data_IF_830002394288
#
_entry.id   IF_830002394288
#
_cell.length_a   1.000
_cell.length_b   1.000
_cell.length_c   1.000
_cell.angle_alpha   90.00
_cell.angle_beta   90.00
_cell.angle_gamma   90.00
#
_symmetry.space_group_name_H-M   'P 1'
#
loop_
_entity.id
_entity.type
_entity.pdbx_description
1 polymer ?
#
# COMPACT_ATOMS: atom_id res chain seq x y z
N UNK A 1 -7.48 0.59 21.86
CA UNK A 1 -6.69 2.39 20.88
C UNK A 1 -7.76 2.83 20.07
N UNK A 2 -7.76 4.19 20.94
CA UNK A 2 -9.01 5.63 20.45
C UNK A 2 -8.97 5.50 19.23
N UNK A 3 -10.20 5.53 19.13
CA UNK A 3 -10.28 5.94 17.53
C UNK A 3 -10.74 7.37 17.55
N UNK A 4 -9.56 8.51 17.92
CA UNK A 4 -9.35 9.61 17.74
C UNK A 4 -10.31 10.33 16.00
N UNK A 5 -11.43 10.32 15.92
CA UNK A 5 -12.03 11.15 14.84
C UNK A 5 -11.22 11.97 14.56
N UNK A 6 -10.63 12.51 13.13
CA UNK A 6 -10.57 13.75 12.24
C UNK A 6 -10.72 14.75 12.72
N UNK A 7 -12.55 15.33 12.95
CA UNK A 7 -13.46 15.86 13.20
C UNK A 7 -13.27 16.36 14.56
N UNK A 8 -12.45 15.45 15.64
CA UNK A 8 -12.21 15.96 16.75
C UNK A 8 -10.79 16.73 16.76
N UNK A 9 -9.25 16.44 16.02
CA UNK A 9 -8.32 16.69 15.84
C UNK A 9 -8.77 18.23 15.30
N UNK A 10 -9.65 18.02 14.34
CA UNK A 10 -10.06 19.73 14.22
C UNK A 10 -10.99 20.97 14.59
N UNK A 11 -11.63 20.22 15.20
CA UNK A 11 -12.08 20.83 16.47
C UNK A 11 -11.35 21.90 17.44
N UNK A 12 -10.40 20.59 17.67
CA UNK A 12 -9.36 21.20 18.96
C UNK A 12 -8.40 21.65 18.16
N UNK A 13 -7.79 21.85 16.96
CA UNK A 13 -6.94 22.84 16.11
C UNK A 13 -7.40 24.01 16.08
N UNK A 14 -8.58 24.24 16.02
CA UNK A 14 -9.52 25.69 15.78
C UNK A 14 -9.45 25.86 17.27
N UNK A 15 -10.12 25.42 18.11
CA UNK A 15 -10.09 26.13 19.93
C UNK A 15 -8.54 26.59 20.13
N UNK A 16 -7.43 25.63 19.38
CA UNK A 16 -6.25 25.78 20.40
C UNK A 16 -5.60 26.98 19.53
N UNK A 17 -5.98 27.60 17.92
CA UNK A 17 -5.81 28.47 17.52
C UNK A 17 -6.43 29.54 18.00
N UNK A 18 -7.67 29.64 18.43
CA UNK A 18 -8.42 30.70 19.19
C UNK A 18 -7.82 30.97 19.84
N UNK A 19 -7.87 30.20 21.06
CA UNK A 19 -6.92 30.72 22.44
C UNK A 19 -5.48 31.09 22.28
N UNK A 20 -4.89 31.10 20.81
CA UNK A 20 -3.21 30.66 20.57
C UNK A 20 -3.30 32.41 20.19
N UNK A 21 -4.12 32.93 19.33
CA UNK A 21 -4.56 33.81 18.69
C UNK A 21 -5.30 34.64 18.86
N UNK A 22 -5.86 35.07 20.47
CA UNK A 22 -6.47 36.46 21.43
C UNK A 22 -5.38 37.60 21.44
N UNK A 23 -4.55 37.50 20.44
CA UNK A 23 -3.30 38.05 20.49
C UNK A 23 -2.77 38.93 18.83
N UNK A 24 -3.72 38.06 17.60
CA UNK A 24 -3.83 39.21 16.68
C UNK A 24 -4.81 38.57 15.54
N UNK A 25 -5.44 39.81 15.20
CA UNK A 25 -6.17 40.09 14.29
C UNK A 25 -5.73 39.73 13.31
N UNK A 26 -5.58 38.78 12.72
CA UNK A 26 -5.50 37.95 11.30
C UNK A 26 -6.43 38.31 10.02
N UNK A 27 -6.12 38.97 9.19
CA UNK A 27 -6.98 39.22 8.38
C UNK A 27 -7.61 38.36 7.73
N UNK A 28 -8.64 37.31 7.98
CA UNK A 28 -8.98 36.40 7.33
C UNK A 28 -9.71 36.55 6.11
N UNK A 29 -8.59 36.62 4.93
CA UNK A 29 -8.85 36.33 3.99
C UNK A 29 -9.40 35.14 2.83
N UNK A 30 -10.96 34.76 3.71
CA UNK A 30 -11.85 34.16 3.62
C UNK A 30 -11.76 33.45 1.97
N UNK A 31 -12.10 33.99 1.50
CA UNK A 31 -11.70 33.77 -0.62
C UNK A 31 -10.28 32.79 -0.54
N UNK A 32 -9.13 33.30 0.08
CA UNK A 32 -7.51 32.49 0.31
C UNK A 32 -7.82 31.22 0.60
N UNK A 33 -8.21 31.26 2.11
CA UNK A 33 -8.34 30.02 2.89
C UNK A 33 -9.57 28.70 2.12
N UNK A 34 -10.34 29.74 1.70
CA UNK A 34 -11.43 28.42 0.91
C UNK A 34 -10.76 28.19 -0.25
N UNK A 35 -9.95 28.76 -1.51
CA UNK A 35 -9.50 27.91 -2.24
C UNK A 35 -8.07 27.12 -1.90
N UNK A 36 -7.66 27.76 -0.65
CA UNK A 36 -6.17 26.44 -0.34
C UNK A 36 -7.08 25.39 0.26
N UNK A 37 -8.03 25.59 0.67
CA UNK A 37 -8.85 24.13 1.35
C UNK A 37 -9.22 23.48 0.02
N UNK A 38 -10.01 24.35 -1.05
CA UNK A 38 -10.20 23.09 -2.06
C UNK A 38 -9.00 22.86 -2.47
N UNK A 39 -8.25 23.34 -2.75
CA UNK A 39 -7.11 22.70 -3.35
C UNK A 39 -6.55 21.69 -2.88
N UNK A 40 -6.13 21.77 -1.15
CA UNK A 40 -5.93 20.83 -0.27
C UNK A 40 -6.80 19.35 -0.38
N UNK A 41 -7.67 19.92 -0.63
CA UNK A 41 -9.19 18.69 -0.85
C UNK A 41 -9.32 17.89 -1.76
N UNK A 42 -8.70 18.19 -3.53
CA UNK A 42 -8.29 17.69 -4.62
C UNK A 42 -6.78 17.00 -4.56
N UNK A 43 -6.44 17.57 -4.04
CA UNK A 43 -4.90 16.89 -3.43
C UNK A 43 -5.07 15.74 -2.67
N UNK A 44 -5.82 15.56 -1.92
CA UNK A 44 -6.17 14.77 -0.75
C UNK A 44 -7.01 13.62 -1.48
N UNK A 45 -8.06 14.11 -2.40
CA UNK A 45 -8.88 12.69 -3.29
C UNK A 45 -8.05 12.25 -4.14
N UNK A 46 -6.97 12.85 -4.73
CA UNK A 46 -6.33 12.33 -5.75
C UNK A 46 -5.57 11.00 -4.93
N UNK A 47 -4.83 11.83 -4.06
CA UNK A 47 -3.85 11.14 -3.61
C UNK A 47 -4.12 9.31 -2.43
N UNK A 48 -5.82 9.80 -2.64
CA UNK A 48 -6.87 8.95 -1.98
C UNK A 48 -7.30 7.84 -3.00
N UNK A 49 -7.11 8.27 -4.26
CA UNK A 49 -7.47 7.54 -5.69
C UNK A 49 -6.36 6.39 -6.20
N UNK A 50 -5.07 7.10 -5.55
CA UNK A 50 -4.07 6.44 -6.08
C UNK A 50 -3.95 5.46 -4.95
N UNK A 51 -3.70 5.81 -3.72
CA UNK A 51 -3.91 4.98 -2.75
C UNK A 51 -4.49 3.93 -2.74
N UNK A 52 -6.16 3.90 -2.94
CA UNK A 52 -6.98 3.10 -3.26
C UNK A 52 -6.84 2.32 -4.71
N UNK A 53 -5.63 2.41 -5.42
CA UNK A 53 -5.74 1.79 -6.94
C UNK A 53 -4.58 0.66 -6.27
N UNK A 54 -3.56 1.37 -5.85
CA UNK A 54 -2.82 0.39 -5.10
C UNK A 54 -2.65 -0.91 -4.50
N UNK A 55 -3.47 -0.25 -3.63
CA UNK A 55 -4.25 -1.31 -2.11
C UNK A 55 -4.99 -2.38 -3.35
N UNK A 56 -5.76 -2.11 -4.29
CA UNK A 56 -6.29 -3.21 -5.13
C UNK A 56 -5.57 -4.04 -5.96
N UNK A 57 -4.55 -3.15 -6.31
CA UNK A 57 -3.24 -3.84 -6.48
C UNK A 57 -2.27 -5.43 -6.33
N UNK A 58 -2.48 -4.48 -4.98
CA UNK A 58 -1.62 -5.62 -3.91
C UNK A 58 -2.53 -6.78 -3.34
N UNK A 59 -3.34 -6.43 -2.72
CA UNK A 59 -4.84 -7.45 -2.62
C UNK A 59 -4.66 -8.43 -3.93
N UNK A 60 -4.42 -8.18 -5.13
CA UNK A 60 -4.88 -9.11 -6.13
C UNK A 60 -3.18 -9.70 -6.07
N UNK A 61 -2.40 -9.16 -5.81
CA UNK A 61 -1.11 -9.50 -5.63
C UNK A 61 -0.42 -10.94 -4.32
N UNK A 62 -1.55 -10.30 -3.68
CA UNK A 62 -1.22 -11.33 -2.19
C UNK A 62 -2.28 -12.39 -2.42
N UNK A 63 -3.59 -12.45 -3.14
CA UNK A 63 -4.49 -13.70 -3.63
C UNK A 63 -3.83 -14.50 -4.35
N UNK A 64 -2.43 -13.69 -5.40
CA UNK A 64 -1.77 -14.74 -6.73
C UNK A 64 -0.44 -15.37 -5.39
N UNK A 65 -0.12 -15.07 -4.37
CA UNK A 65 0.90 -15.45 -3.76
C UNK A 65 0.37 -16.46 -2.56
N UNK A 66 -1.03 -16.36 -2.05
CA UNK A 66 -1.78 -17.06 -1.47
C UNK A 66 -1.93 -18.49 -2.25
N UNK A 67 -2.55 -18.13 -3.51
CA UNK A 67 -2.67 -19.70 -4.13
C UNK A 67 -1.86 -20.23 -4.69
N UNK A 68 -0.55 -19.72 -4.33
CA UNK A 68 0.69 -20.61 -5.15
C UNK A 68 1.46 -20.80 -3.36
N UNK A 69 1.29 -20.27 -2.75
CA UNK A 69 1.76 -21.00 -1.39
C UNK A 69 0.52 -22.42 -1.33
N UNK A 70 -0.52 -22.38 -1.54
CA UNK A 70 -1.41 -23.77 -1.16
C UNK A 70 -1.22 -24.12 -2.16
N UNK A 71 -0.75 -24.15 -3.66
CA UNK A 71 -0.41 -25.01 -4.45
C UNK A 71 0.85 -25.76 -3.98
N UNK A 72 2.15 -24.92 -3.42
CA UNK A 72 3.68 -25.29 -3.01
C UNK A 72 3.05 -26.78 -1.76
N UNK A 73 2.19 -26.08 -0.94
CA UNK A 73 2.10 -27.39 0.04
C UNK A 73 1.01 -28.68 -0.49
N UNK A 74 0.26 -28.14 -1.33
CA UNK A 74 -0.31 -29.25 -2.22
C UNK A 74 0.87 -30.78 -2.64
N UNK A 75 1.99 -29.60 -3.31
CA UNK A 75 2.95 -30.14 -4.19
C UNK A 75 3.38 -31.12 -3.21
N UNK A 76 4.57 -30.78 -1.83
CA UNK A 76 4.94 -30.95 -1.12
C UNK A 76 4.33 -32.38 -0.67
N UNK A 77 2.48 -32.53 -0.25
CA UNK A 77 2.02 -33.08 0.75
C UNK A 77 1.81 -34.97 -0.88
N UNK A 78 1.82 -33.87 -1.94
CA UNK A 78 1.45 -34.97 -3.14
C UNK A 78 2.59 -35.79 -3.01
N UNK A 79 4.15 -35.16 -2.82
CA UNK A 79 5.57 -35.94 -3.42
C UNK A 79 5.49 -36.49 -1.82
N UNK A 80 5.38 -36.29 -0.50
CA UNK A 80 5.28 -37.17 0.36
C UNK A 80 4.48 -38.39 0.54
N UNK A 81 3.63 -38.52 -0.21
CA UNK A 81 2.55 -39.29 -0.06
C UNK A 81 2.90 -40.15 -1.76
N UNK A 82 3.76 -39.81 -2.33
CA UNK A 82 4.42 -40.53 -4.14
C UNK A 82 3.55 -40.82 -5.08
N UNK A 83 2.71 -39.30 -4.75
CA UNK A 83 1.32 -39.29 -6.02
C UNK A 83 2.60 -38.83 -7.18
N UNK A 84 1.39 -38.94 -8.12
CA UNK A 84 1.71 -38.28 -9.53
C UNK A 84 1.77 -36.69 -9.56
N UNK A 85 3.04 -36.29 -9.47
CA UNK A 85 3.26 -34.81 -9.76
C UNK A 85 3.40 -34.02 -11.03
N UNK A 86 3.00 -34.55 -12.30
CA UNK A 86 3.22 -33.67 -13.70
C UNK A 86 1.88 -32.61 -13.66
N UNK A 87 0.97 -32.75 -12.94
CA UNK A 87 -0.15 -31.40 -13.03
C UNK A 87 0.47 -30.68 -12.56
N UNK A 88 1.46 -30.58 -11.36
CA UNK A 88 1.64 -29.45 -10.13
C UNK A 88 3.00 -28.73 -11.51
N UNK A 89 3.86 -29.77 -12.36
CA UNK A 89 4.58 -29.26 -13.34
C UNK A 89 3.50 -28.43 -14.07
N UNK A 90 2.58 -28.49 -14.68
CA UNK A 90 1.93 -27.78 -15.76
C UNK A 90 1.16 -26.59 -15.02
N UNK A 91 1.02 -27.08 -13.45
CA UNK A 91 0.01 -25.61 -12.74
C UNK A 91 1.56 -24.86 -12.48
N UNK A 92 2.29 -24.99 -12.45
CA UNK A 92 3.80 -24.34 -12.16
C UNK A 92 4.25 -23.36 -13.34
N UNK A 93 4.26 -24.80 -14.71
CA UNK A 93 4.55 -23.20 -15.93
C UNK A 93 3.71 -22.49 -16.43
N UNK A 94 2.30 -22.79 -15.97
CA UNK A 94 1.09 -21.68 -16.14
C UNK A 94 1.59 -20.36 -15.44
N UNK A 95 1.19 -20.73 -13.85
CA UNK A 95 2.00 -19.41 -13.03
C UNK A 95 3.43 -19.08 -13.40
N UNK A 96 4.19 -19.61 -13.91
CA UNK A 96 5.60 -18.36 -14.29
C UNK A 96 4.93 -18.22 -15.46
N UNK A 97 4.80 -18.76 -16.63
CA UNK A 97 3.64 -17.88 -17.71
C UNK A 97 3.08 -16.65 -16.74
N UNK A 98 2.54 -16.47 -16.39
CA UNK A 98 1.74 -15.38 -15.56
C UNK A 98 2.40 -14.25 -15.19
N UNK A 99 3.54 -14.55 -14.37
CA UNK A 99 4.91 -13.63 -13.51
C UNK A 99 5.44 -13.38 -15.10
N UNK A 100 5.99 -13.85 -15.84
CA UNK A 100 6.43 -13.07 -16.86
C UNK A 100 5.63 -12.12 -17.64
N UNK A 101 4.22 -12.41 -17.78
CA UNK A 101 2.98 -11.55 -18.23
C UNK A 101 2.65 -10.11 -17.36
N UNK A 102 2.77 -10.42 -16.63
CA UNK A 102 2.74 -9.10 -15.64
C UNK A 102 3.70 -7.83 -15.87
N UNK A 103 3.27 -6.99 -16.05
CA UNK A 103 4.44 -5.64 -16.86
C UNK A 103 5.60 -5.53 -15.90
N UNK A 104 6.25 -5.32 -16.16
CA UNK A 104 8.17 -5.26 -15.71
C UNK A 104 8.02 -3.79 -14.28
N UNK A 105 7.01 -3.36 -14.54
CA UNK A 105 7.18 -1.45 -13.52
C UNK A 105 6.62 -2.14 -12.11
N UNK A 106 6.75 -3.24 -11.86
CA UNK A 106 6.31 -3.16 -10.41
C UNK A 106 6.48 -4.62 -10.08
N UNK A 107 7.27 -5.72 -10.89
CA UNK A 107 7.55 -6.92 -10.25
C UNK A 107 9.08 -6.61 -9.49
N UNK A 108 8.36 -7.07 -8.03
CA UNK A 108 9.24 -7.66 -6.84
C UNK A 108 10.62 -6.87 -6.62
N UNK A 109 11.15 -5.43 -7.50
CA UNK A 109 12.33 -4.95 -7.25
C UNK A 109 12.00 -4.08 -6.30
N UNK A 110 11.07 -3.19 -6.04
CA UNK A 110 11.04 -2.29 -5.27
C UNK A 110 10.74 -3.32 -4.21
N UNK A 111 9.55 -3.92 -3.84
CA UNK A 111 9.63 -4.49 -2.46
C UNK A 111 10.70 -5.26 -2.19
N UNK A 112 11.09 -6.03 -2.79
CA UNK A 112 12.62 -6.96 -2.03
C UNK A 112 13.24 -5.97 -1.56
N UNK A 113 13.89 -5.03 -2.62
CA UNK A 113 14.43 -3.66 -2.39
C UNK A 113 14.06 -3.14 -0.65
N UNK A 114 12.34 -2.67 -0.70
CA UNK A 114 11.93 -1.98 0.07
C UNK A 114 11.90 -3.38 1.44
N UNK A 115 12.03 -4.53 1.79
CA UNK A 115 12.30 -5.57 2.14
C UNK A 115 13.77 -5.83 2.59
N UNK A 116 14.88 -5.56 1.90
CA UNK A 116 16.40 -5.41 2.30
C UNK A 116 16.59 -4.05 2.79
N UNK A 117 15.87 -2.67 2.75
CA UNK A 117 16.62 -1.58 3.02
C UNK A 117 15.76 -1.52 4.23
N UNK A 118 15.02 -2.20 4.60
CA UNK A 118 14.04 -2.52 6.13
C UNK A 118 14.89 -3.63 7.26
N UNK A 119 15.29 -4.32 6.52
CA UNK A 119 15.91 -5.01 7.18
C UNK A 119 17.44 -4.93 7.55
N UNK A 120 17.98 -3.73 7.03
CA UNK A 120 19.18 -3.16 6.20
C UNK A 120 20.39 -3.94 5.74
N UNK A 121 19.88 -4.80 4.84
CA UNK A 121 20.66 -5.71 3.90
C UNK A 121 20.68 -5.12 2.65
N UNK A 122 20.21 -3.67 2.51
CA UNK A 122 20.81 -3.19 1.01
C UNK A 122 22.16 -2.97 1.12
N UNK A 123 23.73 -4.11 0.89
CA UNK A 123 24.32 -4.08 0.66
C UNK A 123 25.01 -2.74 -0.32
N UNK A 124 25.04 -1.70 -0.18
CA UNK A 124 26.01 -0.96 -0.72
C UNK A 124 27.06 -0.94 0.17
N UNK A 125 28.45 -1.72 0.14
CA UNK A 125 29.63 -1.76 -0.74
C UNK A 125 30.61 -0.90 0.29
N UNK A 126 31.46 -1.81 0.73
CA UNK A 126 32.88 -1.47 0.86
C UNK A 126 33.24 -0.38 -0.81
#
# INVERSE_FOLDING_TARGET
MAKISFALVVVALIVFQQVSEAHRPIDFNEEVLEKDLHEAKDLIEEDLREKETSIRNLESEVSLLTKSEMMLTQLELAYKNGRNLEHFGKKLKKFNRRIKRAPEEVRYVSIIQSILKDLGLNGGRH
#
